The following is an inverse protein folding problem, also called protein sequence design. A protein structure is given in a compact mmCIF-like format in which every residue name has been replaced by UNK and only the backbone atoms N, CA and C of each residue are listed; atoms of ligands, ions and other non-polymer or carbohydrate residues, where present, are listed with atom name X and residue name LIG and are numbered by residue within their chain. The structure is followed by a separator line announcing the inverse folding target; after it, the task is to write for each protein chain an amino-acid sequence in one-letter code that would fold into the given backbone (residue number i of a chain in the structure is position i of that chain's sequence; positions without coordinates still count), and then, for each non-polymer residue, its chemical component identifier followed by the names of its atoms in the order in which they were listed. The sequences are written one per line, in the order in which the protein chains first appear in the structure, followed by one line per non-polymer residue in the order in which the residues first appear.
data_IF_402300170131
#
_entry.id   IF_402300170131
#
_cell.length_a   1.000
_cell.length_b   1.000
_cell.length_c   1.000
_cell.angle_alpha   90.00
_cell.angle_beta   90.00
_cell.angle_gamma   90.00
#
_symmetry.space_group_name_H-M   'P 1'
#
loop_
_entity.id
_entity.type
_entity.pdbx_description
1 polymer ?
#
# COMPACT_ATOMS: atom_id res chain seq x y z
N UNK A 1 -64.27 49.30 -21.85
CA UNK A 1 -63.63 49.22 -22.33
C UNK A 1 -62.44 48.69 -21.80
N UNK A 2 -62.04 47.76 -22.01
CA UNK A 2 -61.07 46.23 -20.68
C UNK A 2 -59.68 46.51 -21.63
N UNK A 3 -58.69 46.59 -20.58
CA UNK A 3 -57.12 46.31 -20.92
C UNK A 3 -56.94 45.30 -20.75
N UNK A 4 -56.42 44.56 -21.73
CA UNK A 4 -55.87 43.18 -21.44
C UNK A 4 -54.22 43.48 -21.26
N UNK A 5 -53.98 42.93 -20.11
CA UNK A 5 -52.50 43.35 -19.31
C UNK A 5 -51.61 41.56 -20.18
N UNK A 6 -51.11 41.71 -21.17
CA UNK A 6 -50.20 40.64 -21.63
C UNK A 6 -48.58 40.30 -21.15
N UNK A 7 -48.93 38.81 -20.13
CA UNK A 7 -47.79 38.95 -19.56
C UNK A 7 -46.88 38.02 -20.66
N UNK A 8 -45.44 38.49 -20.61
CA UNK A 8 -44.41 38.08 -20.98
C UNK A 8 -43.75 37.32 -20.25
N UNK A 9 -44.00 36.16 -19.75
CA UNK A 9 -42.97 35.07 -19.53
C UNK A 9 -41.92 34.50 -19.78
N UNK A 10 -40.97 35.06 -19.15
CA UNK A 10 -39.75 34.95 -19.80
C UNK A 10 -39.00 33.14 -19.14
N UNK A 11 -39.46 32.30 -19.78
CA UNK A 11 -38.87 31.14 -18.87
C UNK A 11 -37.18 30.92 -18.90
N UNK A 12 -36.67 31.40 -18.18
CA UNK A 12 -34.87 31.19 -17.51
C UNK A 12 -34.72 30.01 -17.84
N UNK A 13 -34.17 29.51 -18.51
CA UNK A 13 -33.88 27.86 -18.24
C UNK A 13 -32.50 27.88 -17.90
N UNK A 14 -32.59 27.22 -17.01
CA UNK A 14 -32.31 26.56 -15.66
C UNK A 14 -30.91 25.81 -16.36
N UNK A 15 -29.39 26.23 -16.23
CA UNK A 15 -28.34 25.64 -16.92
C UNK A 15 -28.59 24.27 -15.85
N UNK A 16 -28.77 22.90 -16.08
CA UNK A 16 -28.05 22.10 -15.37
C UNK A 16 -26.37 22.23 -15.35
N UNK A 17 -26.24 22.22 -14.25
CA UNK A 17 -24.88 22.49 -14.31
C UNK A 17 -24.64 20.25 -13.78
N UNK A 18 -24.48 19.89 -14.61
CA UNK A 18 -24.19 18.64 -14.29
C UNK A 18 -22.14 18.79 -13.73
N UNK A 19 -22.56 18.66 -12.39
CA UNK A 19 -21.24 18.37 -11.55
C UNK A 19 -20.37 17.18 -11.91
N UNK A 20 -19.41 17.38 -12.89
CA UNK A 20 -18.70 16.28 -13.55
C UNK A 20 -18.01 15.85 -11.64
N UNK A 21 -18.16 14.30 -11.86
CA UNK A 21 -18.05 13.75 -11.17
C UNK A 21 -16.16 13.58 -11.37
N UNK A 22 -15.52 14.26 -10.39
CA UNK A 22 -13.93 13.90 -10.44
C UNK A 22 -13.99 12.76 -9.67
N UNK A 23 -13.44 11.47 -10.46
CA UNK A 23 -12.98 10.44 -9.61
C UNK A 23 -11.73 10.83 -9.56
N UNK A 24 -11.49 11.14 -8.53
CA UNK A 24 -10.07 10.73 -7.62
C UNK A 24 -9.64 9.23 -7.79
N UNK A 25 -8.63 8.73 -8.13
CA UNK A 25 -7.94 7.61 -8.53
C UNK A 25 -7.60 7.49 -7.06
N UNK A 26 -7.98 6.29 -6.01
CA UNK A 26 -7.51 6.28 -5.19
C UNK A 26 -6.43 5.08 -5.02
N UNK A 27 -4.69 5.46 -4.54
CA UNK A 27 -4.02 4.58 -4.23
C UNK A 27 -4.23 3.44 -3.04
N UNK A 28 -4.63 2.05 -3.77
CA UNK A 28 -4.70 1.13 -3.09
C UNK A 28 -3.13 0.18 -2.30
N UNK A 29 -3.44 0.13 -1.16
CA UNK A 29 -2.15 -0.48 -0.59
C UNK A 29 -1.53 -1.94 -1.44
N UNK A 30 -2.14 -2.41 -2.14
CA UNK A 30 -1.57 -3.39 -2.96
C UNK A 30 -0.62 -2.56 -3.97
N UNK A 31 -0.89 -1.93 -4.38
CA UNK A 31 -0.15 -0.61 -5.43
C UNK A 31 1.18 0.11 -5.05
N UNK A 32 1.29 -0.12 -3.22
CA UNK A 32 2.51 0.95 -3.27
C UNK A 32 3.26 -0.23 -2.94
N UNK A 33 4.82 -0.27 -3.01
CA UNK A 33 6.10 -0.66 -3.53
C UNK A 33 7.14 0.00 -3.20
N UNK A 34 7.50 -0.75 -2.22
CA UNK A 34 9.31 -0.03 -2.27
C UNK A 34 10.57 -1.09 -2.63
N UNK A 35 11.94 -0.49 -2.91
CA UNK A 35 12.23 -1.46 -3.94
C UNK A 35 12.43 -0.92 -5.21
N UNK A 36 12.74 -1.97 -6.22
CA UNK A 36 12.40 -1.58 -7.40
C UNK A 36 11.34 -2.45 -8.08
N UNK A 37 10.40 -1.52 -8.13
CA UNK A 37 9.48 -1.71 -8.98
C UNK A 37 9.06 -2.68 -10.20
N UNK A 38 10.00 -2.69 -10.67
CA UNK A 38 10.26 -3.53 -12.06
C UNK A 38 10.33 -4.74 -11.42
N UNK A 39 10.61 -5.09 -10.45
CA UNK A 39 11.42 -6.56 -9.74
C UNK A 39 10.52 -7.68 -10.15
N UNK A 40 11.06 -8.98 -10.38
CA UNK A 40 9.76 -10.06 -10.97
C UNK A 40 9.57 -10.39 -9.51
N UNK A 41 10.38 -10.65 -8.21
CA UNK A 41 10.48 -11.07 -6.82
C UNK A 41 9.60 -10.00 -5.71
N UNK A 42 8.57 -10.22 -5.70
CA UNK A 42 7.92 -9.48 -4.68
C UNK A 42 7.76 -10.03 -3.21
N UNK A 43 8.47 -9.92 -2.21
CA UNK A 43 8.03 -10.07 -0.94
C UNK A 43 7.15 -9.09 0.13
N UNK A 44 5.51 -10.09 0.34
CA UNK A 44 4.87 -9.25 0.86
C UNK A 44 4.47 -9.42 2.28
N UNK A 45 4.49 -8.76 2.83
CA UNK A 45 3.96 -8.74 4.50
C UNK A 45 2.64 -8.68 4.72
N UNK A 46 1.85 -9.35 5.64
CA UNK A 46 0.23 -9.38 6.23
C UNK A 46 1.04 -8.63 7.70
N UNK A 47 0.40 -7.15 8.14
CA UNK A 47 1.27 -6.89 9.32
C UNK A 47 0.43 -5.78 9.55
N UNK A 48 0.24 -4.97 11.27
CA UNK A 48 0.16 -3.96 11.85
C UNK A 48 1.27 -3.46 12.65
N UNK A 49 0.81 -2.35 12.66
CA UNK A 49 1.71 -1.08 13.23
C UNK A 49 1.94 -0.74 14.75
N UNK A 50 0.90 -1.84 15.60
CA UNK A 50 1.27 -2.15 17.03
C UNK A 50 1.33 -2.93 17.49
N UNK A 51 1.87 -4.17 16.59
CA UNK A 51 2.80 -5.43 16.80
C UNK A 51 4.01 -5.25 16.96
N UNK A 52 4.72 -5.83 17.79
CA UNK A 52 5.97 -6.30 18.29
C UNK A 52 6.64 -6.79 17.34
N UNK A 53 6.23 -7.74 17.15
CA UNK A 53 6.51 -8.61 16.02
C UNK A 53 6.75 -8.11 14.37
N UNK A 54 5.87 -7.43 14.06
CA UNK A 54 5.59 -6.53 12.99
C UNK A 54 6.63 -5.32 12.93
N UNK A 55 6.65 -4.77 14.08
CA UNK A 55 8.20 -3.82 13.89
C UNK A 55 9.38 -4.26 13.97
N UNK A 56 9.58 -5.77 14.74
CA UNK A 56 10.94 -6.54 14.54
C UNK A 56 11.03 -7.02 12.99
N UNK A 57 9.80 -7.58 12.43
CA UNK A 57 10.24 -7.69 10.96
C UNK A 57 10.13 -6.90 10.20
N UNK A 58 9.74 -5.66 10.10
CA UNK A 58 10.28 -4.47 9.52
C UNK A 58 11.74 -3.65 9.72
N UNK A 59 12.44 -4.45 10.23
CA UNK A 59 14.01 -4.21 10.32
C UNK A 59 14.97 -5.36 9.63
N UNK A 60 14.02 -5.94 9.88
CA UNK A 60 14.58 -7.48 9.05
C UNK A 60 14.02 -7.33 7.23
N UNK A 61 13.19 -6.22 6.79
CA UNK A 61 12.91 -5.97 6.06
C UNK A 61 13.74 -4.81 5.07
N UNK A 62 14.28 -4.28 5.98
CA UNK A 62 15.00 -3.23 5.69
C UNK A 62 16.48 -3.65 5.01
N UNK A 63 16.94 -4.42 6.08
CA UNK A 63 18.09 -5.29 5.70
C UNK A 63 18.16 -5.90 4.29
N UNK A 64 16.97 -6.92 4.08
CA UNK A 64 16.88 -7.67 2.49
C UNK A 64 16.50 -5.91 1.63
N UNK A 65 16.08 -5.20 1.82
CA UNK A 65 15.84 -4.56 0.93
C UNK A 65 17.32 -3.92 -0.01
N UNK A 66 18.05 -3.63 0.72
CA UNK A 66 19.77 -3.62 0.82
C UNK A 66 20.34 -4.22 0.30
N UNK A 67 20.17 -5.38 0.89
CA UNK A 67 21.10 -7.11 0.31
C UNK A 67 19.97 -7.54 -1.06
N UNK A 68 19.14 -7.26 -1.26
CA UNK A 68 18.71 -8.21 -2.35
C UNK A 68 18.58 -5.98 -3.03
N UNK A 69 19.59 -5.08 -3.52
CA UNK A 69 18.72 -3.89 -4.08
C UNK A 69 18.74 -4.97 -5.74
N UNK A 70 17.85 -3.71 -5.88
CA UNK A 70 17.42 -4.13 -7.81
C UNK A 70 16.62 -5.25 -7.88
N UNK A 71 17.13 -5.93 -7.07
CA UNK A 71 16.44 -7.69 -7.26
C UNK A 71 14.88 -7.89 -6.85
N UNK A 72 14.40 -7.03 -5.69
CA UNK A 72 13.28 -7.38 -4.79
C UNK A 72 12.63 -6.34 -5.09
N UNK A 73 11.19 -6.15 -4.36
CA UNK A 73 10.33 -5.17 -4.46
C UNK A 73 9.30 -5.71 -3.06
N UNK A 74 9.26 -4.47 -2.22
CA UNK A 74 8.48 -5.17 -1.34
C UNK A 74 7.08 -3.96 -1.24
N UNK A 75 6.29 -5.20 -0.62
CA UNK A 75 5.19 -4.07 -0.14
C UNK A 75 4.45 -4.93 0.89
N UNK A 76 3.28 -4.51 1.66
CA UNK A 76 3.11 -4.08 2.63
C UNK A 76 1.33 -4.07 2.77
N UNK A 77 0.84 -4.97 3.01
CA UNK A 77 -1.09 -5.66 3.62
C UNK A 77 -1.20 -5.57 4.75
N UNK A 78 -2.09 -4.25 4.90
CA UNK A 78 -2.74 -4.32 6.45
C UNK A 78 -3.65 -5.55 6.79
N UNK A 79 -3.18 -6.00 8.32
CA UNK A 79 -3.99 -7.06 8.63
C UNK A 79 -4.03 -7.02 9.98
N UNK A 80 -4.87 -5.60 10.80
CA UNK A 80 -5.49 -5.20 12.10
C UNK A 80 -5.95 -6.26 12.68
N UNK A 81 -5.28 -6.74 13.80
CA UNK A 81 -5.82 -7.56 14.56
C UNK A 81 -6.76 -7.07 16.02
N UNK A 82 -7.46 -6.15 16.07
CA UNK A 82 -8.46 -5.31 16.45
C UNK A 82 -8.48 -6.22 17.78
N UNK A 83 -9.20 -6.85 17.69
CA UNK A 83 -9.22 -8.02 19.37
C UNK A 83 -7.97 -8.37 20.21
N UNK A 84 -6.99 -7.49 19.72
CA UNK A 84 -5.97 -7.58 20.67
C UNK A 84 -5.49 -6.37 20.53
N UNK A 85 -5.42 -5.53 19.35
CA UNK A 85 -4.76 -4.35 19.35
C UNK A 85 -5.34 -3.23 18.74
N UNK A 86 -6.04 -2.51 19.71
CA UNK A 86 -6.85 -1.47 19.22
C UNK A 86 -7.03 -0.16 18.32
N UNK A 87 -5.33 0.04 18.22
CA UNK A 87 -5.30 1.15 17.40
C UNK A 87 -4.83 0.56 16.13
N UNK A 88 -4.58 -0.41 15.90
CA UNK A 88 -4.35 -1.47 14.19
C UNK A 88 -4.64 -0.71 12.95
N UNK A 89 -6.36 -0.92 13.11
CA UNK A 89 -7.17 -0.42 12.10
C UNK A 89 -7.01 1.20 11.77
N UNK A 90 -6.83 2.33 12.81
CA UNK A 90 -6.98 3.24 12.44
C UNK A 90 -5.54 3.44 12.43
N UNK A 91 -4.64 2.76 12.20
CA UNK A 91 -3.04 3.11 12.03
C UNK A 91 -3.01 2.86 10.69
N UNK A 92 -3.66 1.68 9.90
CA UNK A 92 -3.63 1.22 8.56
C UNK A 92 -3.95 2.36 7.98
N UNK A 93 -5.17 3.02 8.57
CA UNK A 93 -6.34 4.04 7.61
C UNK A 93 -5.34 5.27 7.39
N UNK A 94 -4.40 5.71 8.64
CA UNK A 94 -3.57 6.71 8.71
C UNK A 94 -2.83 6.35 7.56
N UNK A 95 -1.80 5.20 7.16
CA UNK A 95 -1.04 4.78 6.74
C UNK A 95 -1.37 4.99 4.86
N UNK A 96 -2.01 4.19 4.60
CA UNK A 96 -3.40 4.71 3.47
C UNK A 96 -3.79 5.74 3.02
N UNK A 97 -4.39 7.06 3.82
CA UNK A 97 -3.99 8.32 3.64
C UNK A 97 -2.89 8.84 3.48
N UNK A 98 -2.11 8.72 3.69
CA UNK A 98 -0.41 9.17 3.71
C UNK A 98 0.11 8.37 1.80
N UNK A 99 -0.64 7.57 1.85
CA UNK A 99 -0.19 6.96 0.68
C UNK A 99 -0.70 8.03 -0.92
N UNK A 100 -1.64 8.57 -0.52
CA UNK A 100 -2.62 9.66 -1.39
C UNK A 100 -1.53 10.38 -1.68
N UNK A 101 -0.77 10.89 -0.76
CA UNK A 101 0.50 11.92 -1.04
C UNK A 101 1.61 11.69 -1.13
N UNK A 102 1.86 10.30 -1.37
CA UNK A 102 2.97 10.10 -2.10
C UNK A 102 3.80 9.55 -0.80
N UNK A 103 3.36 9.45 0.98
CA UNK A 103 4.22 9.30 1.82
C UNK A 103 4.01 8.33 2.36
N UNK A 104 3.08 7.07 1.89
CA UNK A 104 3.36 5.78 2.45
C UNK A 104 4.46 5.69 3.52
N UNK A 105 5.61 5.04 2.93
CA UNK A 105 6.55 4.68 3.24
C UNK A 105 7.95 5.43 4.76
N UNK A 106 7.19 6.74 4.51
CA UNK A 106 7.80 8.12 5.40
C UNK A 106 6.96 7.15 6.81
N UNK A 107 5.64 7.60 6.81
CA UNK A 107 4.22 6.82 7.40
C UNK A 107 4.78 5.76 8.38
N UNK A 108 4.94 4.63 7.81
CA UNK A 108 5.19 3.39 7.93
C UNK A 108 6.38 2.92 9.08
N UNK A 109 7.20 3.91 8.38
CA UNK A 109 8.11 3.57 9.59
C UNK A 109 8.23 4.71 10.35
N UNK A 110 7.46 5.75 10.96
CA UNK A 110 7.19 6.37 12.20
C UNK A 110 6.67 5.96 12.78
N UNK A 111 5.60 4.83 12.02
CA UNK A 111 4.22 4.30 13.20
C UNK A 111 4.68 2.88 13.74
N UNK A 112 5.79 2.44 13.02
CA UNK A 112 6.64 1.27 13.36
C UNK A 112 7.63 1.60 14.63
N UNK A 113 7.79 2.85 14.76
CA UNK A 113 8.80 3.29 15.57
C UNK A 113 8.38 3.57 16.65
N UNK A 114 6.81 4.49 16.76
CA UNK A 114 5.47 4.81 17.56
C UNK A 114 4.82 4.06 18.22
N UNK A 115 5.06 2.73 18.03
CA UNK A 115 3.91 1.75 17.86
C UNK A 115 3.31 1.69 18.95
N UNK A 116 3.75 2.49 20.42
CA UNK A 116 2.75 2.27 21.46
C UNK A 116 2.15 3.82 21.53
N UNK A 117 2.01 5.00 20.78
CA UNK A 117 1.54 6.07 20.75
C UNK A 117 0.73 5.99 19.13
N UNK A 118 -0.33 5.34 18.76
CA UNK A 118 -0.77 5.20 17.92
C UNK A 118 -2.31 5.87 17.71
N UNK A 119 -2.46 6.90 18.66
CA UNK A 119 -3.76 7.40 19.00
C UNK A 119 -4.21 8.54 18.03
N UNK A 120 -5.30 8.94 17.56
CA UNK A 120 -5.55 9.78 16.49
C UNK A 120 -5.07 11.18 16.60
N UNK A 121 -4.40 11.31 17.74
CA UNK A 121 -3.85 12.69 17.48
C UNK A 121 -2.36 12.86 17.33
N UNK A 122 -2.17 11.46 17.81
CA UNK A 122 -0.62 11.31 17.89
C UNK A 122 -0.16 10.63 15.70
N UNK A 123 -1.56 10.11 15.27
CA UNK A 123 -1.35 9.83 13.88
C UNK A 123 -1.55 10.88 13.24
N UNK A 124 -2.22 12.23 13.60
CA UNK A 124 -1.84 13.55 13.09
C UNK A 124 -0.90 14.29 12.94
N UNK A 125 0.28 13.98 14.57
CA UNK A 125 1.42 14.77 14.26
C UNK A 125 2.50 13.78 13.48
N UNK A 126 2.50 12.56 13.41
CA UNK A 126 3.09 11.36 12.60
C UNK A 126 2.70 12.24 10.83
N UNK A 127 1.42 11.89 11.04
CA UNK A 127 1.06 12.65 8.98
C UNK A 127 2.41 13.81 8.93
N UNK A 128 2.20 15.03 9.96
CA UNK A 128 3.11 15.92 9.52
C UNK A 128 4.67 15.55 9.71
N UNK A 129 4.98 14.69 10.86
CA UNK A 129 6.40 14.51 10.44
C UNK A 129 6.57 13.38 8.92
N UNK A 130 5.67 12.60 8.46
CA UNK A 130 6.23 12.16 7.05
C UNK A 130 5.77 12.74 5.97
N UNK A 131 5.79 14.45 6.17
CA UNK A 131 5.67 15.14 4.99
C UNK A 131 4.24 15.28 4.65
N UNK A 132 3.39 14.94 5.47
CA UNK A 132 1.51 15.21 4.75
C UNK A 132 1.51 16.70 4.91
N UNK A 133 0.72 17.60 4.06
CA UNK A 133 0.23 18.86 4.42
C UNK A 133 -1.23 18.90 3.88
N UNK A 134 -1.70 17.82 3.96
CA UNK A 134 -2.99 17.54 3.67
C UNK A 134 -3.48 17.80 5.00
N UNK A 135 -4.82 19.45 4.67
CA UNK A 135 -5.30 19.73 5.54
C UNK A 135 -6.60 18.90 5.91
N UNK A 136 -7.10 18.09 5.27
CA UNK A 136 -8.28 16.82 5.24
C UNK A 136 -7.77 15.68 6.25
N UNK A 137 -6.40 15.54 6.49
CA UNK A 137 -6.06 14.28 7.06
C UNK A 137 -6.90 13.93 8.23
N UNK A 138 -6.84 14.85 8.52
CA UNK A 138 -7.65 14.62 10.30
C UNK A 138 -9.04 14.17 10.23
N UNK A 139 -9.56 14.40 8.98
CA UNK A 139 -11.07 14.57 8.91
C UNK A 139 -11.22 13.44 8.22
N UNK A 140 -10.34 12.91 7.24
CA UNK A 140 -10.46 11.19 6.46
C UNK A 140 -10.45 10.47 7.30
N UNK A 141 -9.21 10.34 8.52
CA UNK A 141 -8.85 9.69 9.67
C UNK A 141 -10.41 9.69 10.56
N UNK A 142 -10.78 10.40 11.20
CA UNK A 142 -12.41 10.23 11.73
C UNK A 142 -13.28 9.42 10.97
N UNK A 143 -13.27 10.17 9.78
CA UNK A 143 -14.62 9.50 8.88
C UNK A 143 -14.12 8.05 8.54
N UNK A 144 -13.16 7.46 8.91
CA UNK A 144 -12.68 6.16 8.27
C UNK A 144 -12.59 6.55 6.77
N UNK A 145 -12.55 7.07 5.75
CA UNK A 145 -12.31 7.54 4.66
C UNK A 145 -11.94 6.16 3.79
N UNK A 146 -10.52 5.63 4.02
CA UNK A 146 -9.75 4.60 3.58
C UNK A 146 -9.99 3.24 4.42
N UNK A 147 -11.43 3.43 5.41
CA UNK A 147 -11.07 1.92 6.19
C UNK A 147 -11.67 0.85 5.01
N UNK A 148 -12.10 0.91 3.82
CA UNK A 148 -12.45 0.18 3.28
C UNK A 148 -11.07 -0.97 2.96
N UNK A 149 -10.52 -0.35 2.23
CA UNK A 149 -8.94 -0.14 2.05
C UNK A 149 -8.20 -1.60 2.93
N UNK A 150 -8.01 -1.01 4.03
CA UNK A 150 -7.41 -2.05 5.18
C UNK A 150 -8.69 -3.18 5.11
N UNK A 151 -10.12 -2.86 5.06
CA UNK A 151 -10.87 -4.05 5.56
C UNK A 151 -10.72 -5.02 4.33
N UNK A 152 -10.43 -4.49 2.62
CA UNK A 152 -9.81 -5.07 1.95
C UNK A 152 -8.81 -6.07 1.97
N UNK A 153 -7.73 -5.72 2.61
CA UNK A 153 -6.19 -6.30 3.08
C UNK A 153 -6.81 -7.47 3.87
N UNK A 154 -7.09 -7.02 4.76
CA UNK A 154 -7.56 -8.12 6.09
C UNK A 154 -8.53 -9.18 5.50
N UNK A 155 -9.21 -9.09 4.65
CA UNK A 155 -10.28 -9.98 4.19
C UNK A 155 -9.24 -10.93 2.49
N UNK A 156 -8.34 -9.94 1.59
CA UNK A 156 -7.39 -11.01 1.23
C UNK A 156 -6.84 -11.92 2.46
N UNK A 157 -6.09 -11.01 3.39
CA UNK A 157 -5.35 -11.76 4.06
C UNK A 157 -5.61 -13.20 4.97
N UNK A 158 -7.62 -12.91 5.14
CA UNK A 158 -8.03 -14.09 5.63
C UNK A 158 -8.05 -15.51 4.54
N UNK A 159 -8.65 -14.63 3.26
CA UNK A 159 -8.89 -15.71 2.36
C UNK A 159 -7.48 -16.52 1.54
N UNK A 160 -6.43 -16.06 2.20
CA UNK A 160 -5.16 -16.57 1.38
C UNK A 160 -4.46 -16.90 2.86
N UNK A 161 -5.69 -17.52 3.92
CA UNK A 161 -4.82 -18.43 5.33
C UNK A 161 -4.33 -17.47 6.32
N UNK A 162 -4.29 -16.44 6.33
CA UNK A 162 -3.34 -15.92 7.50
C UNK A 162 -4.20 -15.23 8.33
N UNK A 163 -3.30 -15.98 10.14
CA UNK A 163 -4.12 -16.16 10.91
C UNK A 163 -3.23 -15.09 11.90
N UNK A 164 -2.17 -14.72 11.89
CA UNK A 164 -1.73 -14.15 12.71
C UNK A 164 -0.25 -13.11 11.80
N UNK A 165 0.43 -12.25 12.63
CA UNK A 165 0.86 -11.27 11.92
C UNK A 165 2.07 -10.86 12.71
N UNK A 166 3.50 -10.92 12.23
CA UNK A 166 3.89 -11.00 10.66
C UNK A 166 3.20 -12.02 9.59
N UNK A 167 3.11 -12.17 8.48
CA UNK A 167 2.52 -13.34 7.78
C UNK A 167 3.61 -12.71 6.36
N UNK A 168 4.78 -13.46 5.93
CA UNK A 168 5.26 -12.95 4.55
C UNK A 168 4.68 -14.21 3.49
N UNK A 169 4.62 -13.52 2.54
CA UNK A 169 4.85 -14.15 0.68
C UNK A 169 5.81 -13.93 -0.01
N UNK A 170 6.29 -14.73 -0.53
CA UNK A 170 7.14 -14.17 -1.67
C UNK A 170 7.19 -14.37 -3.12
N UNK A 171 6.33 -13.91 -4.54
CA UNK A 171 5.64 -14.25 -5.54
C UNK A 171 4.43 -14.87 -5.18
N UNK A 172 3.61 -14.52 -3.94
CA UNK A 172 2.75 -14.56 -4.04
C UNK A 172 2.33 -16.42 -2.71
N UNK A 173 3.68 -16.86 -2.62
CA UNK A 173 4.07 -18.54 -2.09
C UNK A 173 4.36 -18.29 -0.67
N UNK A 174 3.37 -18.62 0.46
CA UNK A 174 3.44 -18.64 2.01
C UNK A 174 5.30 -18.71 2.24
N UNK A 175 6.01 -17.61 3.23
CA UNK A 175 6.69 -18.44 3.75
C UNK A 175 6.67 -18.55 5.04
N UNK A 176 7.10 -20.33 5.39
CA UNK A 176 6.41 -20.94 6.28
C UNK A 176 7.91 -20.98 7.63
N UNK A 177 7.49 -21.10 8.57
CA UNK A 177 8.69 -20.71 9.81
C UNK A 177 8.61 -20.03 10.79
N UNK A 178 10.10 -19.30 11.16
CA UNK A 178 10.48 -18.08 11.97
C UNK A 178 10.08 -17.36 11.09
N UNK A 179 9.79 -15.43 11.39
CA UNK A 179 9.99 -14.67 10.78
C UNK A 179 11.90 -14.21 11.00
N UNK A 180 12.70 -14.46 10.13
CA UNK A 180 13.98 -14.85 10.47
C UNK A 180 14.47 -14.22 8.90
N UNK A 181 15.60 -13.46 9.16
CA UNK A 181 16.24 -12.83 7.83
C UNK A 181 16.62 -13.73 6.48
N UNK A 182 17.01 -15.23 7.76
CA UNK A 182 17.66 -16.10 7.01
C UNK A 182 16.29 -17.17 5.92
N UNK A 183 15.11 -17.21 6.93
CA UNK A 183 14.27 -17.83 6.23
C UNK A 183 13.59 -16.93 4.96
N UNK A 184 13.65 -15.43 5.29
CA UNK A 184 13.22 -14.55 4.08
C UNK A 184 13.96 -14.71 3.23
N UNK A 185 15.26 -14.49 3.42
CA UNK A 185 16.37 -14.19 2.20
C UNK A 185 16.48 -15.81 1.83
N UNK A 186 16.43 -16.71 1.91
CA UNK A 186 15.76 -18.17 1.56
C UNK A 186 14.60 -18.49 0.57
N UNK A 187 13.60 -17.69 0.99
CA UNK A 187 12.63 -17.66 0.33
C UNK A 187 12.92 -16.84 -1.34
N UNK A 188 13.76 -15.76 -0.69
CA UNK A 188 13.81 -14.75 -1.49
C UNK A 188 14.72 -15.34 -3.10
N UNK A 189 15.99 -15.93 -2.14
CA UNK A 189 16.58 -16.76 -3.44
C UNK A 189 15.79 -17.46 -4.00
N UNK A 190 14.80 -18.81 -3.68
CA UNK A 190 14.49 -19.41 -4.50
C UNK A 190 13.52 -19.09 -5.46
N UNK A 191 12.96 -17.53 -5.52
CA UNK A 191 12.20 -17.11 -5.78
C UNK A 191 13.32 -16.49 -7.12
N UNK A 192 14.45 -15.71 -7.08
CA UNK A 192 15.33 -15.09 -7.84
C UNK A 192 15.45 -16.49 -8.77
N UNK A 193 15.60 -17.71 -8.47
CA UNK A 193 16.74 -18.80 -8.93
C UNK A 193 15.68 -19.00 -9.97
N UNK A 194 13.98 -19.00 -9.96
CA UNK A 194 12.90 -19.96 -10.68
C UNK A 194 13.15 -18.27 -12.04
N UNK A 195 13.00 -17.27 -11.44
CA UNK A 195 12.45 -16.23 -12.64
C UNK A 195 13.29 -16.18 -13.59
N UNK A 196 15.45 -16.63 -13.31
CA UNK A 196 16.08 -16.93 -13.86
C UNK A 196 16.34 -18.04 -14.71
N UNK A 197 15.58 -18.90 -14.23
CA UNK A 197 15.11 -20.28 -15.54
C UNK A 197 14.12 -20.02 -16.45
N UNK A 198 12.97 -19.16 -15.99
CA UNK A 198 12.02 -18.31 -17.37
C UNK A 198 12.71 -17.77 -18.18
N UNK A 199 13.96 -16.69 -18.21
CA UNK A 199 14.61 -15.99 -18.34
C UNK A 199 14.54 -16.76 -20.03
N UNK A 200 14.02 -16.00 -21.25
CA UNK A 200 14.53 -17.01 -22.58
C UNK A 200 16.36 -17.11 -22.74
N UNK A 201 17.18 -18.32 -22.52
CA UNK A 201 18.44 -17.74 -22.99
C UNK A 201 18.43 -17.25 -24.41
N UNK A 202 19.20 -16.17 -23.97
CA UNK A 202 19.72 -15.07 -25.26
C UNK A 202 20.66 -16.02 -25.97
N UNK A 203 20.45 -16.32 -27.28
CA UNK A 203 20.73 -17.37 -28.47
C UNK A 203 21.86 -16.22 -28.73
N UNK A 204 23.17 -16.63 -28.99
CA UNK A 204 24.49 -15.92 -29.47
C UNK A 204 24.21 -15.46 -30.93
N UNK A 205 24.38 -14.21 -31.32
CA UNK A 205 24.11 -13.50 -32.57
C UNK A 205 25.07 -14.53 -33.70
N UNK A 206 24.53 -15.35 -34.24
CA UNK A 206 25.17 -16.00 -35.65
C UNK A 206 26.11 -14.78 -36.04
N UNK A 207 27.08 -14.47 -35.92
CA UNK A 207 28.18 -13.95 -36.95
C UNK A 207 28.10 -14.33 -37.83
N UNK A 208 27.42 -13.37 -39.31
CA UNK A 208 27.22 -13.31 -40.50
C UNK A 208 28.70 -13.32 -41.02
N UNK A 209 29.41 -14.32 -41.77
CA UNK A 209 30.71 -14.89 -42.04
C UNK A 209 30.60 -13.73 -43.34
N UNK A 210 31.11 -12.92 -43.62
CA UNK A 210 31.38 -12.15 -44.71
C UNK A 210 31.88 -13.06 -45.84
N UNK A 211 31.93 -13.15 -46.75
CA UNK A 211 32.06 -14.41 -47.96
C UNK A 211 32.89 -13.13 -48.66
N UNK A 212 34.21 -13.33 -49.42
CA UNK A 212 35.00 -12.32 -49.82
C UNK A 212 34.67 -12.61 -51.39
#
# INVERSE_FOLDING_TARGET
MLLAIKATGARKKRKNMAFKKEVVEIIEPRDVFVGNVKAEVTLEEFGEYESEACAKANEIVKKLLIDYDGKIRFNFRHFPMTNIHQRALKAGEAAVATAQDGKFWEMHNILFANRRNLGTTSLKLHSKEAGVNNKRFLDELVNATYGWQVQGDLREGLDRGVKDVPTFFVNGVRVTGKTTYEELSKAIDVALKKVKKKAPVKQPAKQKAKAA
#
